data_IF_754936196566
#
_entry.id   IF_754936196566
#
_cell.length_a   1.000
_cell.length_b   1.000
_cell.length_c   1.000
_cell.angle_alpha   90.00
_cell.angle_beta   90.00
_cell.angle_gamma   90.00
#
_symmetry.space_group_name_H-M   'P 1'
#
loop_
_entity.id
_entity.type
_entity.pdbx_description
1 polymer ?
#
# COMPACT_ATOMS: atom_id res chain seq x y z
N UNK A 1 17.94 5.08 -17.30
CA UNK A 1 17.30 5.96 -17.85
C UNK A 1 15.94 6.67 -16.61
N UNK A 2 16.13 8.41 -16.40
CA UNK A 2 15.09 8.25 -15.08
C UNK A 2 14.05 8.80 -15.71
N UNK A 3 13.58 7.70 -15.46
CA UNK A 3 11.62 7.80 -14.96
C UNK A 3 11.44 8.78 -13.78
N UNK A 4 10.19 9.31 -14.25
CA UNK A 4 10.11 11.10 -13.66
C UNK A 4 8.40 10.86 -12.62
N UNK A 5 8.47 11.01 -12.15
CA UNK A 5 6.69 10.95 -11.42
C UNK A 5 5.83 12.39 -11.65
N UNK A 6 4.96 12.33 -12.63
CA UNK A 6 4.11 13.67 -12.58
C UNK A 6 3.29 13.80 -11.50
N UNK A 7 2.64 14.65 -11.05
CA UNK A 7 1.59 14.62 -9.87
C UNK A 7 1.20 16.02 -9.62
N UNK A 8 -0.35 15.76 -9.42
CA UNK A 8 -0.93 17.30 -9.03
C UNK A 8 -2.15 16.46 -7.53
N UNK A 9 -2.28 17.24 -6.83
CA UNK A 9 -2.93 17.35 -5.56
C UNK A 9 -3.85 18.87 -5.39
N UNK A 10 -5.02 18.50 -5.42
CA UNK A 10 -5.98 19.88 -4.85
C UNK A 10 -7.18 19.18 -3.78
N UNK A 11 -7.38 20.28 -2.88
CA UNK A 11 -8.49 20.15 -2.56
C UNK A 11 -9.37 21.28 -2.54
N UNK A 12 -10.98 20.97 -2.23
CA UNK A 12 -11.85 22.04 -2.37
C UNK A 12 -12.45 21.82 -1.34
N UNK A 13 -13.41 23.02 -0.61
CA UNK A 13 -14.29 22.62 0.68
C UNK A 13 -15.67 22.24 0.20
N UNK A 14 -16.15 22.07 -0.89
CA UNK A 14 -17.35 21.88 -1.81
C UNK A 14 -18.39 22.32 -1.53
N UNK A 15 -19.68 22.27 -1.37
CA UNK A 15 -20.78 23.34 -1.69
C UNK A 15 -21.59 23.16 -0.12
N UNK A 16 -21.23 22.44 1.13
CA UNK A 16 -21.89 22.44 2.15
C UNK A 16 -21.54 22.21 3.39
N UNK A 17 -20.02 22.52 3.25
CA UNK A 17 -19.28 22.71 4.48
C UNK A 17 -18.78 24.10 4.32
N UNK A 18 -18.42 24.98 6.09
CA UNK A 18 -17.75 26.01 6.29
C UNK A 18 -16.50 26.42 6.33
N UNK A 19 -16.13 24.93 6.55
CA UNK A 19 -14.48 24.90 6.75
C UNK A 19 -13.88 23.49 6.33
N UNK A 20 -12.44 23.31 5.57
CA UNK A 20 -11.84 22.46 4.94
C UNK A 20 -10.90 21.91 6.16
N UNK A 21 -11.51 20.55 6.35
CA UNK A 21 -10.77 20.13 7.09
C UNK A 21 -9.64 18.62 6.62
N UNK A 22 -9.80 18.80 5.31
CA UNK A 22 -9.45 17.90 4.40
C UNK A 22 -7.49 18.34 4.20
N UNK A 23 -6.64 17.41 4.17
CA UNK A 23 -5.64 17.94 3.46
C UNK A 23 -5.24 16.96 2.39
N UNK A 24 -3.61 16.72 1.58
CA UNK A 24 -2.89 16.01 0.97
C UNK A 24 -1.37 16.15 1.13
N UNK A 25 -0.83 15.13 0.21
CA UNK A 25 0.58 14.97 0.33
C UNK A 25 0.57 14.83 -0.86
N UNK A 26 1.74 15.44 -1.83
CA UNK A 26 2.12 15.91 -3.27
C UNK A 26 3.63 16.09 -3.35
N UNK A 27 4.75 15.10 -2.74
CA UNK A 27 5.97 15.23 -2.65
C UNK A 27 6.84 14.83 -3.62
N UNK A 28 7.12 15.77 -4.67
CA UNK A 28 8.22 14.97 -6.10
C UNK A 28 9.20 14.41 -5.53
N UNK A 29 10.03 14.07 -6.54
CA UNK A 29 11.52 13.94 -6.22
C UNK A 29 11.73 13.06 -4.52
N UNK A 30 10.99 12.39 -3.85
CA UNK A 30 11.40 11.99 -2.74
C UNK A 30 12.95 11.33 -2.29
N UNK A 31 13.42 11.41 -1.58
CA UNK A 31 14.91 11.15 -0.95
C UNK A 31 15.51 11.71 -1.72
N UNK A 32 15.56 12.73 -2.96
CA UNK A 32 16.46 13.20 -4.49
C UNK A 32 16.38 12.30 -5.48
N UNK A 33 14.98 11.89 -5.61
CA UNK A 33 15.34 10.80 -6.68
C UNK A 33 13.92 10.60 -7.22
N UNK A 34 13.89 11.29 -8.80
CA UNK A 34 13.03 11.78 -9.52
C UNK A 34 11.81 10.77 -9.71
N UNK A 35 12.09 9.38 -9.65
CA UNK A 35 11.54 8.04 -10.18
C UNK A 35 10.84 8.14 -8.97
N UNK A 36 10.59 8.72 -7.88
CA UNK A 36 9.68 8.32 -6.39
C UNK A 36 9.28 9.45 -6.06
N UNK A 37 7.98 9.53 -5.66
CA UNK A 37 6.83 10.63 -5.14
C UNK A 37 6.46 9.94 -3.51
N UNK A 38 5.97 10.65 -2.57
CA UNK A 38 4.61 10.50 -1.66
C UNK A 38 3.53 11.56 -1.89
N UNK A 39 2.81 10.47 -2.05
CA UNK A 39 1.23 11.00 -2.17
C UNK A 39 0.25 10.75 -1.37
N UNK A 40 -1.29 11.37 -1.25
CA UNK A 40 -1.80 10.78 -0.36
C UNK A 40 -2.94 12.10 0.21
N UNK A 41 -4.43 11.33 0.02
CA UNK A 41 -5.16 12.42 1.16
C UNK A 41 -5.45 11.91 2.59
N UNK A 42 -5.71 12.69 3.20
CA UNK A 42 -5.88 12.34 4.87
C UNK A 42 -7.16 13.74 4.80
N UNK A 43 -8.40 13.06 5.41
CA UNK A 43 -9.69 13.80 6.34
C UNK A 43 -9.62 13.92 7.35
N UNK A 44 -9.98 14.79 8.16
CA UNK A 44 -10.09 15.35 9.48
C UNK A 44 -11.37 15.31 9.84
N UNK A 45 -11.25 14.20 10.54
CA UNK A 45 -12.48 14.08 11.24
C UNK A 45 -12.32 14.19 12.79
N UNK A 46 -12.97 15.44 12.64
CA UNK A 46 -14.12 16.13 14.25
C UNK A 46 -15.37 16.98 14.47
N UNK A 47 -15.90 16.33 14.65
CA UNK A 47 -17.55 17.26 14.67
C UNK A 47 -17.55 18.45 15.63
N UNK A 48 -15.98 18.86 16.03
CA UNK A 48 -15.44 20.71 16.17
C UNK A 48 -14.17 20.19 16.34
N UNK A 49 -13.88 21.59 15.85
CA UNK A 49 -12.35 22.05 15.68
C UNK A 49 -11.07 21.24 15.63
N UNK A 50 -10.74 19.87 16.00
CA UNK A 50 -9.90 19.47 15.54
C UNK A 50 -9.48 18.54 14.42
N UNK A 51 -10.62 18.28 13.77
CA UNK A 51 -10.07 17.40 12.35
C UNK A 51 -9.29 18.13 11.26
N UNK A 52 -9.15 19.64 11.06
CA UNK A 52 -7.70 20.09 10.06
C UNK A 52 -6.83 20.08 10.80
N UNK A 53 -6.63 20.37 12.47
CA UNK A 53 -5.37 20.11 12.72
C UNK A 53 -4.87 18.65 12.83
N UNK A 54 -5.76 17.90 13.23
CA UNK A 54 -5.19 16.36 13.10
C UNK A 54 -4.61 15.73 11.59
N UNK A 55 -5.23 16.41 10.55
CA UNK A 55 -5.37 15.96 8.96
C UNK A 55 -3.70 16.59 8.83
N UNK A 56 -3.48 18.19 9.31
CA UNK A 56 -2.41 18.70 9.08
C UNK A 56 -1.26 17.74 9.99
N UNK A 57 -1.49 17.90 11.42
CA UNK A 57 0.04 16.79 11.78
C UNK A 57 0.11 15.98 11.41
N UNK A 58 -0.90 14.99 10.67
CA UNK A 58 -0.61 13.41 9.93
C UNK A 58 0.25 13.69 8.99
N UNK A 59 0.02 14.83 7.93
CA UNK A 59 0.69 15.42 6.86
C UNK A 59 1.88 15.77 7.23
N UNK A 60 2.67 16.69 8.18
CA UNK A 60 3.55 17.49 8.70
C UNK A 60 4.41 16.28 9.18
N UNK A 61 3.79 14.97 9.85
CA UNK A 61 5.01 14.11 10.75
C UNK A 61 5.41 13.29 9.80
N UNK A 62 4.35 13.08 8.82
CA UNK A 62 5.04 11.88 7.65
C UNK A 62 5.81 12.01 6.42
N UNK A 63 5.44 13.51 5.82
CA UNK A 63 6.92 14.40 5.12
C UNK A 63 7.64 14.52 5.95
N UNK A 64 7.94 15.15 7.00
CA UNK A 64 9.32 15.39 8.27
C UNK A 64 9.83 14.31 8.34
N UNK A 65 8.70 12.53 8.67
CA UNK A 65 9.85 11.54 8.96
C UNK A 65 10.50 11.12 7.59
N UNK A 66 9.79 10.95 6.47
CA UNK A 66 10.54 11.17 5.74
C UNK A 66 11.31 11.46 4.55
N UNK A 67 11.31 12.77 5.28
CA UNK A 67 12.66 13.65 4.81
C UNK A 67 13.82 13.37 5.26
N UNK A 68 13.89 12.93 7.13
CA UNK A 68 14.90 12.82 7.82
C UNK A 68 15.10 11.06 7.67
N UNK A 69 14.75 10.08 6.80
CA UNK A 69 15.07 8.68 7.02
C UNK A 69 14.63 8.14 5.70
N UNK A 70 15.55 8.36 5.04
CA UNK A 70 15.49 8.16 3.73
C UNK A 70 16.46 6.57 3.69
N UNK A 71 17.48 6.02 4.48
CA UNK A 71 18.06 4.49 4.79
C UNK A 71 16.78 3.69 5.34
N UNK A 72 16.24 2.58 4.08
CA UNK A 72 15.62 1.90 4.55
C UNK A 72 14.42 1.17 3.33
N UNK A 73 14.12 0.08 3.77
CA UNK A 73 12.60 -0.22 3.22
C UNK A 73 11.66 0.67 2.59
N UNK A 74 11.48 1.21 1.16
CA UNK A 74 10.24 2.11 1.60
C UNK A 74 8.88 2.05 2.37
N UNK A 75 8.22 0.73 2.37
CA UNK A 75 7.42 -0.05 2.65
C UNK A 75 7.45 0.28 4.85
N UNK A 76 8.77 -0.02 5.01
CA UNK A 76 8.95 0.19 6.21
C UNK A 76 8.56 1.61 7.05
N UNK A 77 9.44 2.27 6.04
CA UNK A 77 9.79 3.68 6.68
C UNK A 77 8.34 4.13 6.51
N UNK A 78 7.38 4.14 5.40
CA UNK A 78 6.09 4.61 5.40
C UNK A 78 5.26 4.05 6.56
N UNK A 79 5.37 2.78 6.83
CA UNK A 79 4.52 2.36 8.20
C UNK A 79 5.21 3.14 9.30
N UNK A 80 6.58 3.37 9.39
CA UNK A 80 6.60 4.06 10.68
C UNK A 80 6.36 5.56 10.86
N UNK A 81 6.36 5.90 9.75
CA UNK A 81 6.06 7.36 9.41
C UNK A 81 4.34 7.38 10.03
N UNK A 82 3.78 6.58 9.71
CA UNK A 82 2.20 6.53 9.83
C UNK A 82 2.03 6.23 11.22
N UNK A 83 3.13 5.48 12.12
CA UNK A 83 2.77 5.67 13.23
C UNK A 83 2.90 6.82 13.98
N UNK A 84 4.22 7.45 13.44
CA UNK A 84 5.01 8.36 14.75
C UNK A 84 3.76 9.43 13.97
N UNK A 85 2.62 9.75 12.72
CA UNK A 85 1.93 10.57 12.77
C UNK A 85 0.91 10.15 13.75
N UNK A 86 0.45 8.64 13.58
CA UNK A 86 -0.83 8.44 14.84
C UNK A 86 -0.18 8.92 16.21
N UNK A 87 0.54 8.04 16.68
CA UNK A 87 0.69 8.81 17.82
C UNK A 87 0.47 9.69 18.29
N UNK A 88 1.13 10.70 17.53
CA UNK A 88 1.59 12.44 17.74
C UNK A 88 -0.01 13.22 18.21
N UNK A 89 -0.96 12.55 16.87
CA UNK A 89 -2.07 12.33 16.72
C UNK A 89 -3.05 12.13 18.51
N UNK A 90 -2.70 11.25 18.81
CA UNK A 90 -2.93 10.05 20.03
C UNK A 90 -2.89 11.25 21.07
N UNK A 91 -1.91 11.82 21.34
CA UNK A 91 -0.49 12.62 22.14
C UNK A 91 -1.34 14.17 22.42
N UNK A 92 -1.16 14.28 21.20
CA UNK A 92 -1.69 15.72 21.72
C UNK A 92 -3.43 15.69 22.13
N UNK A 93 -4.29 15.24 21.69
CA UNK A 93 -5.66 14.56 21.80
C UNK A 93 -6.22 14.42 23.53
N UNK A 94 -4.34 13.97 24.39
CA UNK A 94 -5.21 14.15 25.57
C UNK A 94 -4.45 15.55 26.44
N UNK A 95 -3.59 16.25 25.58
CA UNK A 95 -3.47 17.42 26.11
C UNK A 95 -4.37 18.86 26.13
N UNK A 96 -5.40 18.48 25.43
CA UNK A 96 -6.32 19.71 25.71
C UNK A 96 -7.69 19.12 25.12
N UNK A 97 -8.48 19.85 26.07
CA UNK A 97 -10.21 18.99 26.46
C UNK A 97 -10.49 19.09 25.17
N UNK A 98 -10.78 20.69 24.25
CA UNK A 98 -11.34 21.13 22.98
C UNK A 98 -11.17 19.57 21.64
N UNK A 99 -9.92 18.96 22.29
CA UNK A 99 -9.03 17.95 20.67
C UNK A 99 -9.26 16.64 21.12
N UNK A 100 -9.85 16.62 22.38
CA UNK A 100 -9.79 15.13 22.78
C UNK A 100 -11.12 13.91 21.92
N UNK A 101 -11.20 14.57 20.70
CA UNK A 101 -12.30 13.95 19.74
C UNK A 101 -11.80 13.90 18.19
N UNK A 102 -10.03 14.54 18.25
CA UNK A 102 -9.18 15.17 17.15
C UNK A 102 -8.96 13.85 16.39
N UNK A 103 -8.98 13.18 15.43
CA UNK A 103 -8.78 12.37 14.49
C UNK A 103 -8.49 12.90 13.30
N UNK A 104 -7.97 11.82 12.29
CA UNK A 104 -7.68 11.61 10.67
C UNK A 104 -7.71 10.23 10.04
N UNK A 105 -8.74 10.34 8.50
CA UNK A 105 -8.50 9.31 8.02
C UNK A 105 -7.28 9.52 7.24
N UNK A 106 -6.40 8.30 6.92
CA UNK A 106 -5.19 8.51 6.04
C UNK A 106 -5.24 7.72 4.74
N UNK A 107 -4.94 7.91 3.59
CA UNK A 107 -4.73 6.96 2.19
C UNK A 107 -3.26 7.54 1.41
N UNK A 108 -2.27 6.81 2.28
CA UNK A 108 -1.02 7.61 1.74
C UNK A 108 -0.03 6.45 1.22
N UNK A 109 0.93 7.21 0.09
CA UNK A 109 2.01 6.06 -0.75
C UNK A 109 3.05 6.74 -0.91
N UNK A 110 4.20 5.93 -0.59
CA UNK A 110 5.85 6.09 -1.93
C UNK A 110 4.96 5.24 -3.18
N UNK A 111 5.43 5.79 -3.90
CA UNK A 111 5.83 5.92 -5.01
C UNK A 111 7.33 5.50 -6.05
N UNK A 112 7.75 4.38 -6.26
CA UNK A 112 8.72 3.37 -6.97
C UNK A 112 8.77 3.44 -8.19
N UNK A 113 8.93 4.44 -9.13
CA UNK A 113 8.59 4.07 -10.35
C UNK A 113 10.05 3.02 -11.14
N UNK A 114 11.15 3.16 -10.25
CA UNK A 114 12.35 2.45 -10.87
C UNK A 114 11.75 0.79 -10.76
N UNK A 115 11.26 0.62 -9.62
CA UNK A 115 10.87 -1.03 -9.13
C UNK A 115 9.27 -1.27 -10.00
N UNK A 116 8.36 -0.45 -10.42
CA UNK A 116 7.30 0.08 -11.08
C UNK A 116 6.41 -0.52 -9.94
N UNK A 117 6.56 -0.25 -8.60
CA UNK A 117 5.75 -0.39 -7.54
C UNK A 117 5.49 0.76 -6.50
N UNK A 118 4.26 0.31 -5.45
CA UNK A 118 3.61 1.46 -4.74
C UNK A 118 3.92 0.89 -3.42
N UNK A 119 3.87 1.46 -2.64
CA UNK A 119 4.18 1.07 -1.19
C UNK A 119 2.80 1.88 -0.47
N UNK A 120 1.89 1.09 0.56
CA UNK A 120 0.71 1.95 0.53
C UNK A 120 0.66 1.85 2.21
N UNK A 121 0.04 3.22 3.03
CA UNK A 121 -0.76 3.01 4.27
C UNK A 121 -1.77 3.52 4.58
N UNK A 122 -2.88 2.68 5.05
CA UNK A 122 -4.16 3.36 4.85
C UNK A 122 -4.84 3.23 6.36
N UNK A 123 -5.35 4.27 6.87
CA UNK A 123 -6.76 3.75 7.66
C UNK A 123 -7.91 4.72 7.57
N UNK A 124 -8.92 4.23 7.38
CA UNK A 124 -10.30 4.98 7.29
C UNK A 124 -10.47 4.50 6.53
N UNK A 125 -11.47 5.69 5.67
CA UNK A 125 -12.35 5.26 4.24
C UNK A 125 -12.41 6.29 3.17
N UNK A 126 -11.01 7.11 3.00
CA UNK A 126 -10.80 7.99 2.09
C UNK A 126 -9.52 6.88 1.54
N UNK A 127 -9.75 7.08 -0.16
CA UNK A 127 -9.57 5.80 -1.03
C UNK A 127 -8.47 6.17 -1.71
N UNK A 128 -7.75 4.73 -2.36
CA UNK A 128 -6.68 4.52 -3.26
C UNK A 128 -7.03 3.81 -4.56
N UNK A 129 -6.55 4.14 -5.47
CA UNK A 129 -7.10 3.44 -6.73
C UNK A 129 -5.90 3.61 -7.90
N UNK A 130 -5.90 3.01 -8.49
CA UNK A 130 -5.29 2.14 -9.97
C UNK A 130 -5.81 2.33 -10.95
N UNK A 131 -5.59 3.63 -11.96
CA UNK A 131 -6.29 3.90 -12.88
C UNK A 131 -5.61 2.93 -13.95
N UNK A 132 -6.19 1.73 -14.42
CA UNK A 132 -5.19 1.02 -15.55
C UNK A 132 -5.53 0.65 -17.13
N UNK A 133 -5.58 1.05 -17.86
CA UNK A 133 -6.44 0.53 -19.30
C UNK A 133 -7.94 0.83 -19.25
N UNK A 134 -8.65 1.67 -18.78
CA UNK A 134 -9.59 1.75 -19.08
C UNK A 134 -10.74 1.29 -17.37
N UNK A 135 -9.77 0.93 -16.45
CA UNK A 135 -10.28 0.00 -15.25
C UNK A 135 -10.01 0.82 -13.85
N UNK A 136 -10.48 1.10 -12.94
CA UNK A 136 -10.22 1.24 -11.56
C UNK A 136 -10.35 0.50 -10.77
N UNK A 137 -9.07 0.15 -10.47
CA UNK A 137 -8.77 -0.42 -9.29
C UNK A 137 -8.66 -0.32 -7.81
N UNK A 138 -9.30 -0.21 -7.01
CA UNK A 138 -9.29 0.17 -5.76
C UNK A 138 -8.40 -0.37 -4.92
N UNK A 139 -7.78 0.15 -4.09
CA UNK A 139 -6.49 -0.64 -3.82
C UNK A 139 -6.13 -0.18 -2.24
N UNK A 140 -7.01 0.70 -1.33
CA UNK A 140 -7.74 0.54 -0.16
C UNK A 140 -8.56 -0.14 0.07
N UNK A 141 -8.87 -0.67 1.46
CA UNK A 141 -10.34 -1.40 2.06
C UNK A 141 -10.63 -0.42 2.62
N UNK A 142 -11.91 0.66 2.77
CA UNK A 142 -12.31 1.08 4.12
C UNK A 142 -12.70 0.58 5.19
N UNK A 143 -12.10 1.02 6.39
CA UNK A 143 -12.42 0.94 7.48
C UNK A 143 -13.99 1.19 7.84
N UNK A 144 -14.61 0.71 7.10
CA UNK A 144 -16.51 0.71 7.61
C UNK A 144 -17.33 -0.12 7.60
N UNK A 145 -18.49 -0.68 8.08
CA UNK A 145 -18.99 -1.13 8.04
C UNK A 145 -20.09 -1.46 6.33
N UNK A 146 -20.26 -0.35 5.62
CA UNK A 146 -20.51 -0.17 4.64
C UNK A 146 -19.55 -0.41 3.49
N UNK A 147 -18.29 0.23 4.10
CA UNK A 147 -17.17 -0.33 2.62
C UNK A 147 -16.69 -1.57 2.75
N UNK A 148 -16.80 -2.26 3.87
CA UNK A 148 -16.43 -3.69 3.70
C UNK A 148 -17.62 -4.30 3.07
N UNK A 149 -18.61 -4.24 2.82
CA UNK A 149 -19.87 -5.06 2.13
C UNK A 149 -19.71 -4.50 0.80
N UNK A 150 -19.63 -3.33 0.51
CA UNK A 150 -18.87 -2.87 -0.89
C UNK A 150 -18.03 -3.58 -1.32
N UNK A 151 -16.65 -3.83 -0.70
CA UNK A 151 -15.75 -4.62 -1.17
C UNK A 151 -15.61 -6.05 -1.27
N UNK A 152 -16.74 -6.99 0.12
CA UNK A 152 -16.71 -8.02 -0.60
C UNK A 152 -18.28 -8.16 -1.31
N UNK A 153 -18.65 -7.36 -2.15
CA UNK A 153 -19.48 -7.62 -3.07
C UNK A 153 -21.51 -7.62 -2.84
N UNK A 154 -21.25 -7.68 -1.19
CA UNK A 154 -22.39 -8.19 0.04
C UNK A 154 -23.61 -6.27 -0.68
N UNK A 155 -22.45 -5.37 -0.94
CA UNK A 155 -23.51 -4.34 -1.67
C UNK A 155 -23.16 -4.15 -3.04
N UNK A 156 -23.61 -3.57 -4.03
CA UNK A 156 -23.65 -2.28 -5.18
C UNK A 156 -22.54 -1.31 -4.38
N UNK A 157 -21.84 -0.65 -5.46
CA UNK A 157 -21.39 0.56 -5.41
C UNK A 157 -22.23 1.59 -5.23
N UNK A 158 -23.05 1.99 -6.21
CA UNK A 158 -24.57 2.38 -5.99
C UNK A 158 -25.54 2.10 -4.42
N UNK A 159 -25.53 0.82 -4.42
CA UNK A 159 -26.20 0.40 -2.57
C UNK A 159 -25.58 1.17 -1.83
N UNK A 160 -24.05 1.22 -1.63
CA UNK A 160 -23.26 1.55 -0.46
C UNK A 160 -23.11 3.33 -0.60
N UNK A 161 -23.29 3.87 -1.51
CA UNK A 161 -23.50 5.32 -1.75
C UNK A 161 -24.89 6.25 -1.33
N UNK A 162 -25.66 5.12 -1.46
CA UNK A 162 -26.78 5.55 -0.81
C UNK A 162 -27.03 4.80 0.85
N UNK A 163 -26.07 4.21 1.35
CA UNK A 163 -26.72 3.73 2.37
C UNK A 163 -26.78 4.35 3.79
N UNK A 164 -27.55 4.50 4.59
CA UNK A 164 -27.58 5.95 5.69
C UNK A 164 -26.54 5.68 6.35
N UNK A 165 -25.79 4.42 6.65
CA UNK A 165 -24.45 4.42 7.96
C UNK A 165 -22.97 5.02 6.68
N UNK A 166 -23.52 5.04 5.87
CA UNK A 166 -22.28 5.58 4.73
C UNK A 166 -20.68 6.26 5.40
N UNK A 167 -21.67 7.19 6.21
CA UNK A 167 -20.40 7.55 7.08
C UNK A 167 -19.49 7.45 8.23
N UNK A 168 -20.22 5.98 8.55
CA UNK A 168 -19.68 5.67 9.41
C UNK A 168 -18.26 5.23 9.63
N UNK A 169 -17.35 5.46 10.29
CA UNK A 169 -16.10 5.27 10.13
C UNK A 169 -15.44 4.19 11.93
N UNK A 170 -14.88 3.18 11.18
CA UNK A 170 -14.21 1.90 11.96
C UNK A 170 -13.12 2.05 12.79
N UNK A 171 -12.04 2.92 12.29
CA UNK A 171 -10.85 2.86 12.50
C UNK A 171 -10.67 4.74 12.00
N UNK A 172 -9.53 5.02 12.82
CA UNK A 172 -9.53 6.81 12.19
C UNK A 172 -7.77 6.57 12.89
N UNK A 173 -6.83 7.43 12.59
CA UNK A 173 -5.38 7.86 13.40
C UNK A 173 -5.82 8.67 14.30
N UNK A 174 -4.82 8.36 15.12
CA UNK A 174 -4.82 9.10 16.59
C UNK A 174 -6.18 8.62 17.88
N UNK A 175 -6.43 7.74 17.47
CA UNK A 175 -7.80 6.98 18.61
C UNK A 175 -7.04 6.29 19.32
N UNK A 176 -5.68 5.38 19.52
CA UNK A 176 -5.38 4.43 20.03
C UNK A 176 -3.45 4.74 20.19
N UNK A 177 -2.82 4.61 21.12
CA UNK A 177 -1.00 4.49 20.99
C UNK A 177 -0.93 3.66 20.40
N UNK A 178 -0.09 3.63 19.32
CA UNK A 178 0.97 2.37 18.41
C UNK A 178 2.16 1.82 19.17
N UNK A 179 2.58 1.00 19.03
CA UNK A 179 4.06 0.49 19.62
C UNK A 179 4.22 -0.12 17.73
N UNK A 180 4.95 -0.46 17.72
CA UNK A 180 5.73 -0.82 16.28
C UNK A 180 5.64 -2.06 15.99
N UNK A 181 5.18 -3.21 17.50
CA UNK A 181 4.51 -4.58 16.93
C UNK A 181 2.95 -4.67 16.38
N UNK A 182 2.49 -3.84 17.04
CA UNK A 182 0.86 -3.48 16.63
C UNK A 182 0.43 -2.82 15.58
N UNK A 183 1.29 -2.43 15.32
CA UNK A 183 0.83 -0.79 14.11
C UNK A 183 0.46 -1.90 12.72
N UNK A 184 1.40 -3.24 12.63
CA UNK A 184 0.65 -3.76 11.32
C UNK A 184 -1.17 -4.47 11.43
N UNK A 185 -1.34 -4.36 12.38
CA UNK A 185 -2.77 -5.06 12.52
C UNK A 185 -3.88 -3.71 12.32
N UNK A 186 -3.32 -2.73 12.77
CA UNK A 186 -4.50 -1.00 13.07
C UNK A 186 -4.16 -0.66 11.65
N UNK A 187 -3.08 -0.31 11.00
CA UNK A 187 -2.51 0.17 9.69
C UNK A 187 -3.03 -0.64 8.27
N UNK A 188 -3.27 -0.84 7.68
CA UNK A 188 -3.63 -1.41 6.37
C UNK A 188 -2.35 -1.26 5.41
N UNK A 189 -1.11 -2.12 5.80
CA UNK A 189 0.17 -2.00 4.99
C UNK A 189 0.49 -2.69 3.85
N UNK A 190 0.77 -2.50 2.35
CA UNK A 190 0.28 -3.11 1.38
C UNK A 190 1.21 -2.71 -0.09
N UNK A 191 1.92 -3.53 -0.82
CA UNK A 191 2.33 -3.38 -1.80
C UNK A 191 1.52 -3.42 -2.87
N UNK A 192 1.50 -2.61 -4.37
CA UNK A 192 0.66 -2.93 -5.38
C UNK A 192 1.53 -2.31 -6.74
N UNK A 193 1.54 -2.92 -7.81
CA UNK A 193 2.30 -2.43 -9.22
C UNK A 193 1.80 -1.65 -9.69
N UNK A 194 2.87 -0.86 -10.09
CA UNK A 194 2.36 1.18 -10.62
C UNK A 194 3.47 0.89 -11.92
N UNK A 195 2.72 0.31 -13.17
CA UNK A 195 2.97 0.46 -14.27
C UNK A 195 3.17 1.77 -14.91
N UNK A 196 4.01 2.17 -16.27
CA UNK A 196 4.11 3.30 -16.79
C UNK A 196 3.13 3.98 -17.86
N UNK A 197 2.39 4.70 -17.25
CA UNK A 197 1.34 4.72 -18.08
C UNK A 197 -0.05 4.64 -16.90
N UNK A 198 0.26 4.16 -15.92
CA UNK A 198 -0.90 4.12 -14.91
C UNK A 198 -0.89 5.10 -13.99
N UNK A 199 -2.41 5.74 -13.61
CA UNK A 199 -2.97 7.19 -13.21
C UNK A 199 -2.95 6.59 -11.39
N UNK A 200 -2.27 6.82 -10.42
CA UNK A 200 -2.68 6.64 -9.27
C UNK A 200 -3.49 7.86 -8.66
N UNK A 201 -4.56 7.63 -7.51
CA UNK A 201 -5.76 8.47 -7.61
C UNK A 201 -5.87 7.76 -5.94
N UNK A 202 -5.51 9.38 -5.16
CA UNK A 202 -6.28 9.03 -3.37
C UNK A 202 -7.22 10.37 -3.42
N UNK A 203 -8.03 9.90 -2.63
CA UNK A 203 -9.44 11.08 -2.57
C UNK A 203 -9.72 11.03 -1.34
N UNK A 204 -10.13 11.97 -0.57
CA UNK A 204 -11.35 11.43 0.31
C UNK A 204 -12.87 11.18 0.18
N UNK A 205 -13.37 11.00 1.08
CA UNK A 205 -14.93 10.20 0.81
C UNK A 205 -15.67 11.15 -0.13
N UNK A 206 -15.50 12.56 -0.20
CA UNK A 206 -16.27 13.90 -0.76
C UNK A 206 -16.10 13.50 -1.99
N UNK A 207 -15.17 13.13 -2.70
CA UNK A 207 -14.98 12.57 -4.12
C UNK A 207 -16.50 11.59 -4.01
N UNK A 208 -15.57 10.34 -3.23
CA UNK A 208 -16.06 8.68 -3.78
C UNK A 208 -17.91 8.44 -3.41
N UNK A 209 -18.48 9.36 -2.39
CA UNK A 209 -19.72 9.45 -2.12
C UNK A 209 -20.76 9.83 -3.19
N UNK A 210 -20.00 10.43 -4.11
CA UNK A 210 -21.22 11.10 -5.34
C UNK A 210 -20.42 10.80 -6.59
N UNK A 211 -19.14 10.74 -6.68
CA UNK A 211 -19.00 10.34 -7.88
C UNK A 211 -18.36 9.00 -8.39
N UNK A 212 -18.51 8.44 -9.05
CA UNK A 212 -18.79 6.17 -9.07
C UNK A 212 -16.91 6.14 -9.78
N UNK A 213 -16.82 5.13 -9.53
CA UNK A 213 -15.60 4.40 -10.37
C UNK A 213 -15.60 4.80 -11.72
N UNK A 214 -16.85 4.29 -12.64
CA UNK A 214 -17.25 4.53 -13.86
C UNK A 214 -17.11 6.24 -14.18
N UNK A 215 -17.19 6.35 -13.62
CA UNK A 215 -17.32 8.52 -13.94
C UNK A 215 -15.97 8.86 -13.59
N UNK A 216 -15.14 8.29 -12.85
CA UNK A 216 -13.83 8.84 -12.47
C UNK A 216 -12.90 7.80 -13.46
N UNK A 217 -13.16 6.77 -13.74
CA UNK A 217 -12.54 6.10 -14.97
C UNK A 217 -12.58 7.08 -16.51
N UNK A 218 -14.07 7.42 -16.57
CA UNK A 218 -14.30 8.53 -17.85
C UNK A 218 -12.99 9.42 -17.92
N UNK A 219 -13.48 10.19 -17.15
CA UNK A 219 -12.50 11.31 -16.84
C UNK A 219 -10.64 11.58 -16.73
N UNK A 220 -10.69 10.37 -15.80
CA UNK A 220 -9.25 10.07 -15.64
C UNK A 220 -8.79 9.02 -17.37
N UNK A 221 -9.55 8.64 -18.00
CA UNK A 221 -9.38 7.96 -19.61
C UNK A 221 -8.99 9.19 -20.71
N UNK A 222 -9.07 10.64 -20.31
CA UNK A 222 -9.14 11.92 -20.99
C UNK A 222 -7.29 12.27 -21.46
N UNK A 223 -7.12 12.85 -22.56
CA UNK A 223 -5.92 12.87 -22.81
C UNK A 223 -5.50 14.23 -22.11
N UNK A 224 -6.10 15.20 -21.18
CA UNK A 224 -5.87 16.23 -20.59
C UNK A 224 -4.85 15.66 -19.08
N UNK A 225 -4.23 17.55 -19.10
CA UNK A 225 -2.97 17.17 -18.31
C UNK A 225 -3.70 16.80 -16.17
N UNK A 226 -3.25 16.13 -15.55
CA UNK A 226 -3.34 15.94 -14.18
C UNK A 226 -4.13 17.13 -13.19
N UNK A 227 -3.72 18.24 -13.80
CA UNK A 227 -4.39 19.22 -13.28
C UNK A 227 -5.81 19.26 -13.40
N UNK A 228 -6.19 19.25 -14.85
CA UNK A 228 -7.27 19.60 -15.34
C UNK A 228 -8.22 18.16 -15.06
N UNK A 229 -7.70 16.70 -15.01
CA UNK A 229 -8.57 15.72 -14.43
C UNK A 229 -8.43 15.90 -13.37
N UNK A 230 -7.93 16.42 -12.13
CA UNK A 230 -8.63 16.94 -10.88
C UNK A 230 -9.22 17.43 -10.48
N UNK A 231 -9.21 18.73 -11.54
CA UNK A 231 -10.10 20.16 -11.77
C UNK A 231 -11.49 19.26 -11.62
N UNK A 232 -11.45 18.60 -12.92
CA UNK A 232 -13.10 17.94 -13.08
C UNK A 232 -13.24 17.02 -12.37
N UNK A 233 -12.77 16.28 -11.45
CA UNK A 233 -13.02 14.69 -10.69
C UNK A 233 -13.60 16.26 -9.37
N UNK A 234 -13.13 17.01 -9.21
CA UNK A 234 -13.75 18.34 -8.16
C UNK A 234 -15.25 18.58 -8.49
N UNK A 235 -15.04 18.90 -9.67
CA UNK A 235 -16.05 20.02 -10.67
C UNK A 235 -17.45 18.65 -10.49
N UNK A 236 -17.09 17.46 -10.29
CA UNK A 236 -18.11 16.36 -10.62
C UNK A 236 -18.84 16.31 -9.93
N UNK A 237 -17.64 16.01 -8.26
CA UNK A 237 -18.53 16.14 -7.27
C UNK A 237 -19.21 17.12 -6.75
N UNK A 238 -18.99 18.82 -6.92
CA UNK A 238 -19.76 19.61 -6.64
C UNK A 238 -21.03 19.96 -7.53
N UNK A 239 -20.86 19.47 -8.41
CA UNK A 239 -22.32 18.94 -9.46
C UNK A 239 -23.30 18.24 -8.67
N UNK A 240 -22.62 17.38 -8.18
CA UNK A 240 -23.46 16.05 -7.65
C UNK A 240 -23.67 16.88 -6.17
N UNK A 241 -23.79 17.71 -5.96
CA UNK A 241 -23.84 18.03 -4.26
C UNK A 241 -23.36 18.95 -3.71
N UNK A 242 -21.69 18.41 -4.17
CA UNK A 242 -20.41 18.83 -2.80
C UNK A 242 -20.66 18.56 -1.23
N UNK A 243 -21.54 17.55 -0.70
CA UNK A 243 -21.92 17.38 0.45
C UNK A 243 -20.70 17.44 1.09
N UNK A 244 -19.27 16.77 0.92
CA UNK A 244 -18.01 17.34 1.78
C UNK A 244 -17.28 18.28 1.38
N UNK A 245 -16.15 17.84 2.36
CA UNK A 245 -14.47 18.66 1.41
C UNK A 245 -14.09 17.65 0.44
N UNK A 246 -13.39 18.11 -0.50
CA UNK A 246 -13.44 16.93 -1.66
C UNK A 246 -11.94 17.30 -2.32
N UNK A 247 -10.90 16.14 -1.60
CA UNK A 247 -9.52 16.12 -2.48
C UNK A 247 -9.55 15.24 -3.15
N UNK A 248 -8.84 15.60 -3.92
CA UNK A 248 -7.63 14.41 -5.27
C UNK A 248 -6.39 14.49 -5.36
N UNK A 249 -5.65 13.67 -5.33
CA UNK A 249 -4.06 13.65 -5.79
C UNK A 249 -4.26 12.95 -6.91
N UNK A 250 -3.20 12.58 -7.82
CA UNK A 250 -2.96 12.53 -8.90
C UNK A 250 -1.81 12.12 -9.42
N UNK A 251 -1.39 10.86 -9.69
CA UNK A 251 0.06 10.77 -10.02
C UNK A 251 0.27 9.34 -10.98
N UNK A 252 1.38 10.07 -11.73
CA UNK A 252 1.75 9.05 -13.12
C UNK A 252 3.10 9.68 -13.36
N UNK A 253 3.42 7.90 -14.48
CA UNK A 253 4.68 8.27 -15.37
C UNK A 253 4.57 7.93 -16.16
N UNK A 254 5.47 7.88 -17.09
CA UNK A 254 5.77 7.31 -18.58
C UNK A 254 6.99 6.60 -18.61
N UNK A 255 6.69 5.75 -19.32
CA UNK A 255 7.92 4.64 -19.39
C UNK A 255 9.12 5.33 -20.25
N UNK A 256 10.53 5.00 -19.64
CA UNK A 256 11.58 5.74 -20.04
C UNK A 256 11.82 5.11 -21.38
N UNK A 257 12.29 6.27 -22.12
CA UNK A 257 12.24 6.12 -23.38
C UNK A 257 13.36 5.49 -23.68
N UNK A 258 13.44 4.29 -24.42
CA UNK A 258 14.65 3.24 -25.09
C UNK A 258 15.78 4.10 -25.71
N UNK A 259 16.38 4.45 -25.28
CA UNK A 259 17.77 4.69 -25.57
C UNK A 259 18.18 3.97 -26.72
N UNK A 260 17.65 4.89 -27.88
CA UNK A 260 17.82 3.93 -29.35
C UNK A 260 18.87 3.19 -29.66
N UNK A 261 18.38 1.58 -29.64
CA UNK A 261 19.75 1.04 -30.36
C UNK A 261 20.24 1.58 -31.22
N UNK A 262 21.51 1.89 -31.10
CA UNK A 262 22.40 2.12 -31.84
C UNK A 262 22.28 1.32 -33.02
N UNK A 263 21.82 1.24 -34.02
CA UNK A 263 21.95 -0.13 -35.33
C UNK A 263 23.98 -0.90 -34.85
N UNK A 264 23.79 -1.42 -34.65
CA UNK A 264 25.34 -2.40 -34.57
C UNK A 264 25.31 -2.36 -36.40
N UNK A 265 26.13 -1.59 -36.49
CA UNK A 265 26.26 -2.02 -38.24
C UNK A 265 27.17 -3.25 -38.18
N UNK A 266 26.89 -4.12 -39.05
CA UNK A 266 27.59 -5.41 -39.27
C UNK A 266 28.73 -4.94 -40.22
N UNK A 267 30.15 -4.58 -39.11
CA UNK A 267 30.90 -4.82 -39.66
C UNK A 267 30.86 -6.39 -40.25
N UNK A 268 31.42 -6.18 -41.50
CA UNK A 268 31.62 -7.84 -42.39
C UNK A 268 33.08 -8.16 -42.14
N UNK A 269 33.48 -8.47 -41.22
CA UNK A 269 35.27 -9.23 -41.71
C UNK A 269 35.34 -10.23 -42.56
N UNK A 270 35.79 -9.86 -43.50
CA UNK A 270 35.84 -10.49 -44.51
C UNK A 270 37.11 -11.72 -44.32
N UNK A 271 36.77 -12.52 -44.23
CA UNK A 271 37.63 -13.85 -43.81
C UNK A 271 38.11 -14.24 -45.57
N UNK A 272 39.84 -14.21 -45.91
CA UNK A 272 40.10 -14.88 -47.11
C UNK A 272 40.33 -16.08 -46.52
N UNK A 273 39.88 -16.93 -47.17
CA UNK A 273 40.38 -18.58 -47.46
C UNK A 273 41.11 -18.50 -48.52
N UNK A 274 42.03 -19.18 -47.67
CA UNK A 274 43.46 -19.95 -48.91
C UNK A 274 43.43 -21.14 -48.88
N UNK A 275 43.68 -21.58 -50.04
CA UNK A 275 43.31 -22.95 -50.55
C UNK A 275 44.57 -23.84 -50.30
N UNK A 276 44.72 -25.12 -48.81
CA UNK A 276 45.61 -25.58 -48.78
C UNK A 276 45.69 -27.11 -49.72
N UNK A 277 46.59 -27.18 -50.67
CA UNK A 277 46.49 -28.79 -51.33
C UNK A 277 47.49 -29.64 -50.58
N UNK A 278 46.43 -30.68 -50.41
CA UNK A 278 46.80 -31.80 -49.93
C UNK A 278 47.53 -32.93 -50.90
N UNK A 279 48.86 -33.32 -50.54
CA UNK A 279 48.89 -34.75 -51.69
C UNK A 279 48.84 -35.92 -50.59
N UNK A 280 48.60 -36.86 -50.95
CA UNK A 280 48.47 -38.20 -50.32
C UNK A 280 50.17 -39.06 -50.27
N UNK A 281 50.20 -39.28 -48.88
CA UNK A 281 51.18 -40.32 -49.36
C UNK A 281 50.77 -41.46 -48.24
N UNK A 282 51.57 -42.83 -48.85
CA UNK A 282 50.73 -44.10 -48.81
C UNK A 282 51.55 -44.76 -47.05
N UNK A 283 51.41 -45.79 -46.59
CA UNK A 283 51.59 -46.06 -45.15
C UNK A 283 53.20 -46.90 -44.87
N UNK A 284 53.27 -46.98 -44.10
CA UNK A 284 54.30 -47.61 -43.23
C UNK A 284 54.78 -48.40 -41.53
N UNK A 285 54.77 -49.35 -41.47
CA UNK A 285 54.67 -50.33 -40.52
C UNK A 285 54.95 -49.68 -38.60
N UNK A 286 54.25 -49.97 -38.25
CA UNK A 286 54.50 -50.25 -36.42
C UNK A 286 55.57 -49.90 -35.74
N UNK A 287 55.46 -49.81 -34.62
CA UNK A 287 55.77 -50.40 -33.33
C UNK A 287 55.13 -49.30 -31.93
N UNK A 288 54.58 -50.23 -30.70
CA UNK A 288 53.85 -49.57 -29.46
C UNK A 288 54.78 -48.91 -28.53
N UNK A 289 55.07 -48.42 -27.68
CA UNK A 289 55.09 -48.15 -26.57
C UNK A 289 54.78 -47.17 -25.48
N UNK A 290 53.75 -47.80 -24.45
CA UNK A 290 53.81 -46.88 -22.75
C UNK A 290 53.27 -45.47 -22.35
N UNK A 291 52.31 -45.67 -21.70
CA UNK A 291 51.42 -44.38 -20.97
C UNK A 291 52.46 -43.80 -20.07
N UNK A 292 52.69 -42.62 -20.58
CA UNK A 292 52.93 -41.82 -19.08
C UNK A 292 52.50 -41.06 -18.31
N UNK A 293 52.17 -41.24 -16.80
CA UNK A 293 51.46 -40.57 -16.06
C UNK A 293 51.44 -39.09 -16.37
N UNK A 294 50.10 -38.45 -15.82
CA UNK A 294 50.17 -36.46 -15.59
C UNK A 294 49.43 -36.98 -14.23
N UNK A 295 50.14 -36.21 -12.88
CA UNK A 295 49.92 -35.73 -11.98
C UNK A 295 48.24 -34.95 -11.97
N UNK A 296 47.24 -35.73 -11.08
CA UNK A 296 46.68 -34.48 -9.80
C UNK A 296 47.36 -33.72 -9.11
N UNK A 297 46.58 -32.50 -9.38
CA UNK A 297 46.95 -31.58 -7.97
C UNK A 297 46.34 -31.51 -6.99
N UNK A 298 46.26 -32.16 -5.85
CA UNK A 298 45.58 -31.66 -5.05
C UNK A 298 45.68 -30.30 -4.17
N UNK A 299 44.70 -29.64 -3.94
CA UNK A 299 44.96 -28.46 -3.25
C UNK A 299 43.85 -28.50 -1.39
N UNK A 300 44.05 -28.45 -0.60
CA UNK A 300 43.56 -28.12 0.53
C UNK A 300 42.67 -27.66 1.02
N UNK A 301 41.91 -27.39 1.48
CA UNK A 301 40.58 -26.66 2.00
C UNK A 301 40.02 -27.18 3.00
N UNK A 302 40.67 -26.63 4.62
CA UNK A 302 39.35 -26.86 5.85
C UNK A 302 38.84 -25.83 6.67
N UNK A 303 38.01 -25.85 7.00
CA UNK A 303 37.50 -25.60 8.53
C UNK A 303 36.94 -24.23 8.95
N UNK A 304 35.41 -23.92 9.18
CA UNK A 304 34.69 -24.52 10.19
C UNK A 304 33.09 -24.20 10.36
N UNK A 305 32.24 -25.03 10.16
CA UNK A 305 30.82 -24.81 10.47
C UNK A 305 30.74 -24.91 12.04
N UNK A 306 30.33 -23.64 12.47
CA UNK A 306 29.77 -23.48 13.75
C UNK A 306 29.48 -22.12 14.48
N UNK A 307 28.08 -22.18 14.12
CA UNK A 307 27.48 -20.33 14.99
C UNK A 307 25.91 -20.26 14.99
N UNK A 308 25.42 -21.93 15.42
CA UNK A 308 23.73 -21.56 15.54
C UNK A 308 23.77 -22.54 17.08
N UNK A 309 24.50 -22.30 18.08
CA UNK A 309 24.28 -23.22 19.33
C UNK A 309 25.23 -22.15 19.96
N UNK A 310 25.12 -21.10 20.71
CA UNK A 310 25.82 -20.16 21.23
C UNK A 310 25.01 -19.07 21.79
N UNK A 311 23.47 -18.55 21.56
CA UNK A 311 22.52 -17.66 22.74
C UNK A 311 21.14 -18.72 23.12
N UNK A 312 21.41 -19.69 23.07
CA UNK A 312 20.80 -20.46 24.21
C UNK A 312 21.53 -20.92 25.37
N UNK A 313 21.46 -20.84 26.68
CA UNK A 313 21.95 -20.74 27.74
C UNK A 313 23.10 -19.79 28.21
N UNK A 314 22.60 -18.48 28.58
CA UNK A 314 23.43 -17.92 29.91
C UNK A 314 22.40 -17.00 30.18
N UNK A 315 21.38 -16.67 30.77
CA UNK A 315 20.55 -15.95 31.94
C UNK A 315 19.54 -16.16 32.67
N UNK A 316 19.98 -17.67 33.81
CA UNK A 316 19.24 -17.81 34.70
C UNK A 316 19.33 -17.48 36.38
N UNK A 317 18.84 -16.57 36.74
CA UNK A 317 18.88 -16.51 38.25
C UNK A 317 18.13 -15.55 38.79
N UNK A 318 16.82 -15.77 39.07
CA UNK A 318 16.37 -16.28 40.27
C UNK A 318 16.13 -15.14 41.68
N UNK A 319 15.09 -14.53 41.88
CA UNK A 319 15.12 -14.66 43.55
C UNK A 319 13.94 -13.30 44.05
N UNK A 320 13.31 -14.26 44.85
CA UNK A 320 11.46 -14.40 44.85
C UNK A 320 11.31 -13.88 46.44
N UNK A 321 9.73 -13.46 46.68
CA UNK A 321 9.26 -13.40 47.84
C UNK A 321 8.71 -11.94 48.16
N UNK A 322 7.31 -11.58 48.45
CA UNK A 322 6.64 -12.09 49.25
C UNK A 322 5.52 -11.53 49.28
N UNK A 323 4.36 -12.25 49.18
CA UNK A 323 2.69 -12.54 49.31
C UNK A 323 2.28 -11.21 49.81
N UNK A 324 0.72 -10.51 49.53
CA UNK A 324 -0.22 -10.62 50.26
C UNK A 324 -1.46 -10.48 49.68
N UNK A 325 -2.85 -11.59 50.06
CA UNK A 325 -3.81 -12.17 49.58
C UNK A 325 -5.29 -11.33 50.46
N UNK A 326 -6.45 -11.48 49.55
CA UNK A 326 -7.88 -11.19 50.15
C UNK A 326 -8.43 -10.24 50.19
N UNK A 327 -9.64 -9.76 49.62
CA UNK A 327 -10.81 -10.74 48.88
C UNK A 327 -11.56 -9.79 48.53
N UNK A 328 -12.90 -10.39 47.53
CA UNK A 328 -13.29 -10.17 46.23
C UNK A 328 -14.57 -9.36 47.15
N UNK A 329 -16.03 -9.35 46.09
CA UNK A 329 -17.15 -9.13 46.33
C UNK A 329 -18.12 -7.60 46.48
N UNK A 330 -19.21 -7.15 45.91
CA UNK A 330 -19.86 -7.95 45.19
C UNK A 330 -20.86 -7.93 44.07
N UNK A 331 -21.24 -8.55 43.87
CA UNK A 331 -22.58 -8.69 42.33
C UNK A 331 -23.58 -7.81 42.83
N UNK A 332 -24.24 -7.25 41.52
CA UNK A 332 -25.59 -7.18 41.75
C UNK A 332 -26.07 -7.12 40.04
N UNK A 333 -27.63 -7.46 40.52
CA UNK A 333 -28.00 -8.51 39.59
C UNK A 333 -29.00 -8.01 38.54
N UNK A 334 -29.34 -8.79 37.06
CA UNK A 334 -30.59 -8.31 36.79
C UNK A 334 -30.81 -7.23 35.80
N UNK A 335 -30.80 -7.17 34.01
CA UNK A 335 -31.67 -7.40 33.42
C UNK A 335 -31.51 -7.79 32.23
N UNK A 336 -32.06 -9.11 31.94
CA UNK A 336 -32.19 -9.41 30.48
C UNK A 336 -33.01 -8.04 29.76
N UNK A 337 -32.66 -8.03 28.76
CA UNK A 337 -33.42 -7.62 27.81
C UNK A 337 -33.39 -8.47 25.98
N UNK A 338 -34.52 -8.81 26.14
CA UNK A 338 -34.48 -10.12 24.41
C UNK A 338 -34.28 -9.76 23.42
N UNK A 339 -33.45 -10.72 22.51
CA UNK A 339 -33.17 -10.77 21.45
C UNK A 339 -34.99 -11.00 20.70
N UNK A 340 -35.17 -10.24 20.29
CA UNK A 340 -36.35 -10.33 18.84
C UNK A 340 -35.24 -10.70 17.91
N UNK A 341 -35.66 -11.92 17.67
CA UNK A 341 -35.56 -12.86 15.69
C UNK A 341 -36.72 -12.64 15.30
N UNK A 342 -36.94 -12.17 14.11
CA UNK A 342 -37.93 -12.30 12.76
C UNK A 342 -37.03 -12.25 11.99
N UNK A 343 -37.67 -12.76 10.66
CA UNK A 343 -37.25 -13.90 10.05
C UNK A 343 -36.78 -13.36 8.49
N UNK A 344 -36.01 -14.78 8.40
CA UNK A 344 -35.01 -15.24 7.35
C UNK A 344 -37.09 -15.50 5.97
N UNK A 345 -36.55 -14.60 4.82
CA UNK A 345 -37.62 -14.45 3.39
C UNK A 345 -36.42 -15.08 2.50
N UNK A 346 -37.00 -16.39 2.33
CA UNK A 346 -36.54 -17.27 1.14
C UNK A 346 -36.51 -16.62 -0.63
N UNK A 347 -36.04 -16.59 -1.11
CA UNK A 347 -35.97 -16.72 -2.55
C UNK A 347 -34.68 -16.62 -3.28
N UNK A 348 -35.23 -18.43 -4.10
CA UNK A 348 -34.32 -18.95 -4.66
C UNK A 348 -34.19 -18.18 -6.24
N UNK A 349 -32.76 -18.37 -6.84
CA UNK A 349 -32.77 -17.93 -8.37
C UNK A 349 -32.65 -16.76 -9.28
N UNK A 350 -31.59 -15.87 -9.77
CA UNK A 350 -31.17 -16.15 -11.12
C UNK A 350 -29.70 -16.01 -11.61
N UNK A 351 -29.28 -16.87 -12.61
CA UNK A 351 -28.30 -17.16 -13.29
C UNK A 351 -27.02 -16.17 -13.82
N UNK A 352 -26.29 -16.21 -13.43
CA UNK A 352 -25.00 -15.50 -14.17
C UNK A 352 -24.92 -15.22 -15.50
N UNK A 353 -23.90 -14.15 -15.81
CA UNK A 353 -22.80 -14.94 -16.47
C UNK A 353 -21.46 -14.48 -16.63
N UNK A 354 -20.20 -15.17 -15.97
CA UNK A 354 -19.08 -15.26 -16.46
C UNK A 354 -18.38 -13.59 -16.29
N UNK A 355 -17.47 -13.12 -15.68
CA UNK A 355 -16.09 -12.68 -16.00
C UNK A 355 -14.72 -13.47 -15.13
N UNK A 356 -14.43 -14.46 -15.66
CA UNK A 356 -13.18 -15.02 -15.39
C UNK A 356 -11.99 -13.91 -15.95
N UNK A 357 -11.30 -13.03 -15.18
CA UNK A 357 -10.21 -12.37 -15.13
C UNK A 357 -9.16 -13.20 -14.21
N UNK A 358 -7.94 -13.52 -14.50
CA UNK A 358 -7.03 -14.63 -13.77
C UNK A 358 -6.37 -13.49 -12.64
N UNK A 359 -6.98 -13.96 -11.91
CA UNK A 359 -6.10 -12.97 -10.14
C UNK A 359 -4.64 -13.31 -10.18
N UNK A 360 -3.97 -12.69 -10.13
CA UNK A 360 -2.61 -12.84 -10.55
C UNK A 360 -1.59 -11.85 -9.38
N UNK A 361 -2.90 -10.45 -9.33
CA UNK A 361 -1.88 -9.04 -8.60
C UNK A 361 -2.47 -8.76 -7.72
N UNK A 362 -2.61 -9.89 -6.84
CA UNK A 362 -3.01 -9.65 -5.51
C UNK A 362 -2.19 -10.49 -4.30
N UNK A 363 -0.93 -9.87 -4.16
CA UNK A 363 0.13 -10.89 -3.04
C UNK A 363 0.05 -9.78 -1.84
N UNK A 364 -0.58 -10.34 -1.28
CA UNK A 364 -1.43 -10.06 0.54
C UNK A 364 -0.39 -11.10 0.93
N UNK A 365 0.73 -10.68 1.21
CA UNK A 365 1.31 -11.70 2.88
C UNK A 365 0.65 -11.11 4.07
N UNK A 366 -0.42 -12.00 4.49
CA UNK A 366 -1.11 -12.26 5.36
C UNK A 366 0.09 -13.13 6.22
N UNK A 367 1.41 -12.33 7.22
CA UNK A 367 1.87 -13.53 7.67
C UNK A 367 1.43 -13.57 9.76
N UNK A 368 0.31 -14.17 9.80
CA UNK A 368 -0.21 -14.56 10.76
C UNK A 368 -1.43 -15.78 10.93
N UNK A 369 -0.82 -17.31 10.23
CA UNK A 369 -2.16 -18.41 10.48
C UNK A 369 -1.58 -19.42 11.19
N UNK A 370 -1.95 -20.10 12.18
CA UNK A 370 -2.29 -21.65 12.53
C UNK A 370 -1.61 -21.77 13.73
N UNK A 371 -2.46 -21.76 14.83
CA UNK A 371 -2.66 -23.17 15.42
C UNK A 371 -3.48 -23.07 16.32
N UNK A 372 -4.87 -23.82 16.59
CA UNK A 372 -5.62 -24.27 17.70
C UNK A 372 -6.91 -24.52 17.31
N UNK A 373 -6.65 -25.57 16.65
CA UNK A 373 -8.63 -26.13 16.25
C UNK A 373 -8.12 -27.89 16.02
N UNK A 374 -7.94 -28.42 17.21
CA UNK A 374 -8.44 -30.20 17.45
C UNK A 374 -7.87 -30.86 18.93
N UNK A 375 -9.56 -31.23 19.30
CA UNK A 375 -9.00 -31.58 20.48
C UNK A 375 -10.20 -31.25 21.29
N UNK A 376 -11.24 -31.99 21.50
CA UNK A 376 -12.47 -31.84 22.44
C UNK A 376 -13.77 -31.16 22.16
#
# INVERSE_FOLDING_TARGET
MNRTIELYGQTDLGRRREENEDTFIAVPNLWNTPSRALVGAIDGVGGYEGGAEAASMVKETIEEYLQHFSFGAPLQLLKEASIAANNKVYEERGRQEALNRMSCVLSVAVLDADKEMMYIAHVGDSRGYVYRNGHMLKITRDHSDVGMKEDSGYLTEQEAMQHPRRNEISKMAGELFLDAEDSGKYFDIGEHSFLPGDIALFCSDGLTDLVTRAQMAAILSTGESLPKKAQQLIDKANELGGKDNITVVLATYKAAKKAGRKKAVKSTIEVPIAQENIPTEKPAHMQPNTPATVKKKTGLVPVIIAFVIGYLVNWNGTGSFFSKEAAPLPVTDTTAIRMDTLPVSDSSHLQQPDTLINATDTIYKDSAHRNALQGY
#
